data_IF_814638609248
#
_entry.id   IF_814638609248
#
_cell.length_a   1.000
_cell.length_b   1.000
_cell.length_c   1.000
_cell.angle_alpha   90.00
_cell.angle_beta   90.00
_cell.angle_gamma   90.00
#
_symmetry.space_group_name_H-M   'P 1'
#
loop_
_entity.id
_entity.type
_entity.pdbx_description
1 polymer ?
#
# COMPACT_ATOMS: atom_id res chain seq x y z
N UNK A 1 -45.22 4.86 50.66
CA UNK A 1 -45.37 4.20 49.27
C UNK A 1 -44.23 4.18 48.51
N UNK A 2 -43.79 3.02 48.15
CA UNK A 2 -44.01 2.00 46.94
C UNK A 2 -44.38 2.65 45.72
N UNK A 3 -43.43 2.28 44.76
CA UNK A 3 -43.02 1.44 44.30
C UNK A 3 -41.57 1.11 43.45
N UNK A 4 -40.56 0.05 43.50
CA UNK A 4 -39.36 -0.03 42.39
C UNK A 4 -40.13 -0.76 41.79
N UNK A 5 -40.10 -0.87 40.21
CA UNK A 5 -39.35 -2.41 39.37
C UNK A 5 -38.70 -1.31 37.58
N UNK A 6 -37.74 -1.80 37.63
CA UNK A 6 -37.05 -2.98 36.88
C UNK A 6 -37.82 -3.56 35.92
N UNK A 7 -37.34 -3.36 34.66
CA UNK A 7 -37.24 -4.50 33.36
C UNK A 7 -37.09 -3.81 32.17
N UNK A 8 -36.36 -3.89 31.22
CA UNK A 8 -35.79 -5.30 30.60
C UNK A 8 -36.06 -5.88 29.59
N UNK A 9 -36.37 -5.40 28.56
CA UNK A 9 -36.42 -6.63 27.05
C UNK A 9 -35.68 -6.71 26.11
N UNK A 10 -35.42 -7.48 26.19
CA UNK A 10 -34.27 -8.53 25.40
C UNK A 10 -35.98 -8.94 24.62
N UNK A 11 -35.42 -8.92 23.42
CA UNK A 11 -36.14 -9.92 22.32
C UNK A 11 -35.27 -10.97 21.60
N UNK A 12 -35.01 -12.00 21.64
CA UNK A 12 -34.66 -12.82 21.06
C UNK A 12 -35.25 -13.94 20.58
N UNK A 13 -35.30 -14.50 19.59
CA UNK A 13 -35.86 -15.79 18.48
C UNK A 13 -37.39 -16.11 19.01
N UNK A 14 -37.54 -17.10 17.73
CA UNK A 14 -37.30 -17.73 16.48
C UNK A 14 -38.56 -17.91 16.26
N UNK A 15 -38.10 -18.65 14.49
CA UNK A 15 -38.86 -19.41 13.97
C UNK A 15 -38.56 -19.48 12.69
N UNK A 16 -37.24 -20.34 11.81
CA UNK A 16 -37.10 -21.65 11.53
C UNK A 16 -38.45 -21.54 10.82
N UNK A 17 -38.25 -22.67 9.14
CA UNK A 17 -37.59 -23.64 8.38
C UNK A 17 -38.03 -23.38 7.12
N UNK A 18 -37.59 -23.38 6.28
CA UNK A 18 -37.30 -24.07 5.20
C UNK A 18 -36.99 -23.31 3.39
N UNK A 19 -35.52 -23.87 3.04
CA UNK A 19 -35.00 -25.23 2.23
C UNK A 19 -35.33 -24.58 1.15
N UNK A 20 -34.42 -24.45 0.63
CA UNK A 20 -33.94 -24.37 -1.14
C UNK A 20 -32.31 -24.28 -1.74
N UNK A 21 -31.16 -24.97 -1.36
CA UNK A 21 -30.21 -24.54 -2.03
C UNK A 21 -30.38 -24.90 -3.64
N UNK A 22 -30.23 -24.54 -4.57
CA UNK A 22 -29.31 -24.18 -5.36
C UNK A 22 -28.97 -22.73 -5.68
N UNK A 23 -27.69 -22.06 -6.10
CA UNK A 23 -26.42 -22.20 -6.71
C UNK A 23 -25.59 -21.38 -6.36
N UNK A 24 -24.29 -22.40 -6.57
CA UNK A 24 -22.68 -22.01 -6.92
C UNK A 24 -23.09 -20.45 -7.60
N UNK A 25 -23.08 -18.93 -6.55
CA UNK A 25 -22.66 -18.11 -7.43
C UNK A 25 -21.30 -18.04 -7.17
N UNK A 26 -20.39 -18.83 -8.43
CA UNK A 26 -19.23 -18.29 -8.75
C UNK A 26 -19.04 -17.23 -9.43
N UNK A 27 -18.78 -16.04 -7.98
CA UNK A 27 -18.55 -15.10 -8.38
C UNK A 27 -16.67 -15.07 -8.74
N UNK A 28 -16.68 -15.16 -9.97
CA UNK A 28 -15.76 -14.89 -10.81
C UNK A 28 -15.34 -13.72 -10.85
N UNK A 29 -15.24 -12.87 -10.14
CA UNK A 29 -14.88 -11.38 -9.45
C UNK A 29 -13.52 -11.03 -10.96
N UNK A 30 -14.24 -10.39 -11.81
CA UNK A 30 -13.78 -10.19 -13.10
C UNK A 30 -12.45 -8.81 -12.51
N UNK A 31 -11.23 -9.72 -12.06
CA UNK A 31 -10.10 -8.72 -11.52
C UNK A 31 -10.44 -7.42 -12.31
N UNK A 32 -10.92 -6.24 -12.09
CA UNK A 32 -10.45 -4.95 -12.81
C UNK A 32 -9.25 -4.35 -13.10
N UNK A 33 -8.52 -4.79 -13.99
CA UNK A 33 -7.36 -4.35 -13.99
C UNK A 33 -7.34 -2.50 -14.10
N UNK A 34 -6.49 -2.17 -13.74
CA UNK A 34 -6.53 -0.99 -12.72
C UNK A 34 -4.67 -0.59 -14.28
N UNK A 35 -4.75 0.64 -14.94
CA UNK A 35 -3.60 1.34 -15.17
C UNK A 35 -2.84 1.82 -14.28
N UNK A 36 -1.61 1.70 -14.60
CA UNK A 36 -0.68 2.10 -13.54
C UNK A 36 -0.96 3.48 -12.85
N UNK A 37 -1.48 4.91 -13.92
CA UNK A 37 -1.83 5.81 -13.17
C UNK A 37 -3.05 5.43 -12.55
N UNK A 38 -4.07 5.05 -12.84
CA UNK A 38 -5.35 4.80 -11.65
C UNK A 38 -4.53 4.41 -10.19
N UNK A 39 -3.68 3.38 -10.27
CA UNK A 39 -3.19 2.46 -9.11
C UNK A 39 -2.44 4.13 -8.19
N UNK A 40 -1.55 4.78 -8.80
CA UNK A 40 -0.69 5.84 -8.16
C UNK A 40 -1.80 6.48 -7.57
N UNK A 41 -2.90 7.14 -7.84
CA UNK A 41 -4.20 8.02 -7.05
C UNK A 41 -4.60 6.89 -6.31
N UNK A 42 -4.84 5.89 -6.08
CA UNK A 42 -5.25 4.99 -4.94
C UNK A 42 -4.16 5.91 -3.70
N UNK A 43 -4.74 6.41 -2.98
CA UNK A 43 -3.89 6.89 -1.65
C UNK A 43 -3.40 5.49 -0.50
N UNK A 44 -2.64 5.56 -0.09
CA UNK A 44 -2.30 4.53 1.02
C UNK A 44 -1.50 2.99 0.68
N UNK A 45 -1.20 3.30 -0.15
CA UNK A 45 0.17 2.22 -1.17
C UNK A 45 0.82 1.57 0.42
N UNK A 46 0.97 0.93 1.01
CA UNK A 46 1.90 0.18 2.51
C UNK A 46 2.22 -1.12 1.94
N UNK A 47 3.43 -1.03 1.17
CA UNK A 47 4.31 -2.36 1.22
C UNK A 47 5.04 -3.21 2.11
N UNK A 48 4.40 -2.72 3.85
CA UNK A 48 5.10 -2.85 4.94
C UNK A 48 5.18 -4.57 5.44
N UNK A 49 3.78 -5.13 4.61
CA UNK A 49 3.28 -6.67 4.83
C UNK A 49 3.57 -7.59 3.80
N UNK A 50 3.70 -9.10 4.13
CA UNK A 50 3.50 -9.68 3.23
C UNK A 50 2.27 -10.15 2.39
N UNK A 51 1.12 -9.65 3.14
CA UNK A 51 -0.42 -9.48 2.42
C UNK A 51 -0.64 -8.26 1.34
N UNK A 52 0.02 -7.23 1.95
CA UNK A 52 0.32 -6.21 0.76
C UNK A 52 1.02 -6.78 -0.61
N UNK A 53 2.08 -7.66 -0.35
CA UNK A 53 2.60 -7.67 -1.65
C UNK A 53 2.08 -8.80 -1.88
N UNK A 54 1.48 -9.55 -1.47
CA UNK A 54 0.63 -10.55 -2.45
C UNK A 54 -0.37 -10.13 -3.11
N UNK A 55 -1.37 -9.02 -2.60
CA UNK A 55 -2.26 -8.45 -2.89
C UNK A 55 -1.88 -7.71 -3.90
N UNK A 56 -0.80 -6.55 -4.02
CA UNK A 56 0.15 -5.93 -5.49
C UNK A 56 0.34 -7.09 -6.77
N UNK A 57 0.94 -8.14 -6.07
CA UNK A 57 1.23 -8.96 -7.26
C UNK A 57 -0.29 -9.97 -7.89
N UNK A 58 -1.23 -10.00 -7.47
CA UNK A 58 -2.74 -10.30 -7.99
C UNK A 58 -3.25 -9.42 -8.46
N UNK A 59 -3.05 -7.89 -8.45
CA UNK A 59 -3.38 -6.20 -8.65
C UNK A 59 -2.77 -6.27 -10.36
N UNK A 60 -1.78 -6.48 -9.87
CA UNK A 60 -0.46 -5.87 -11.46
C UNK A 60 0.63 -7.53 -11.19
N UNK A 61 -0.42 -8.40 -12.45
CA UNK A 61 0.18 -9.66 -12.69
C UNK A 61 1.65 -9.52 -13.82
N UNK A 62 1.21 -8.55 -14.36
CA UNK A 62 2.38 -7.98 -15.49
C UNK A 62 3.21 -7.58 -14.73
N UNK A 63 4.80 -7.94 -15.34
CA UNK A 63 6.45 -7.87 -14.28
C UNK A 63 6.71 -6.62 -14.99
N UNK A 64 6.56 -6.32 -16.08
CA UNK A 64 7.07 -5.03 -16.58
C UNK A 64 5.90 -3.57 -15.72
N UNK A 65 4.83 -4.04 -15.65
CA UNK A 65 4.17 -2.60 -15.17
C UNK A 65 4.17 -2.57 -13.56
N UNK A 66 4.44 -3.70 -13.22
CA UNK A 66 4.60 -3.81 -11.78
C UNK A 66 5.82 -3.03 -11.45
N UNK A 67 7.11 -3.05 -12.35
CA UNK A 67 8.55 -2.50 -12.17
C UNK A 67 8.03 -1.33 -12.92
N UNK A 68 7.16 -0.55 -13.65
CA UNK A 68 6.90 1.04 -13.70
C UNK A 68 6.17 1.01 -12.19
N UNK A 69 5.15 0.27 -12.21
CA UNK A 69 4.41 1.27 -10.59
C UNK A 69 5.10 1.18 -9.62
N UNK A 70 6.45 0.43 -9.05
CA UNK A 70 6.96 0.56 -8.31
C UNK A 70 7.82 1.81 -8.52
N UNK A 71 8.58 1.65 -9.41
CA UNK A 71 9.11 3.05 -9.76
C UNK A 71 8.72 4.41 -9.38
N UNK A 72 7.33 4.42 -10.13
CA UNK A 72 6.59 5.99 -9.76
C UNK A 72 6.07 5.97 -8.34
N UNK A 73 5.91 4.68 -7.23
CA UNK A 73 5.53 4.72 -6.31
C UNK A 73 6.95 5.29 -5.39
N UNK A 74 8.28 5.19 -5.89
CA UNK A 74 9.45 5.26 -5.29
C UNK A 74 9.91 6.82 -5.44
N UNK A 75 9.62 7.12 -6.53
CA UNK A 75 9.31 8.64 -6.67
C UNK A 75 8.78 9.23 -5.80
N UNK A 76 7.14 9.15 -5.55
CA UNK A 76 6.10 9.65 -4.69
C UNK A 76 6.56 9.52 -3.04
N UNK A 77 7.40 8.78 -2.47
CA UNK A 77 7.88 9.06 -1.78
C UNK A 77 9.41 9.71 -1.28
N UNK A 78 9.92 9.54 -2.58
CA UNK A 78 11.20 10.77 -2.08
C UNK A 78 10.73 11.90 -2.21
N UNK A 79 9.45 12.44 -2.66
CA UNK A 79 9.03 13.35 -2.91
C UNK A 79 8.30 14.13 -1.68
N UNK A 80 7.48 12.95 -0.85
CA UNK A 80 7.37 13.23 0.92
C UNK A 80 8.68 13.40 1.41
N UNK A 81 9.36 12.52 1.45
CA UNK A 81 10.45 13.24 2.15
C UNK A 81 11.29 14.32 1.90
N UNK A 82 11.18 14.72 0.90
CA UNK A 82 11.61 16.08 0.51
C UNK A 82 10.41 17.36 0.80
N UNK A 83 9.72 16.65 0.96
CA UNK A 83 8.30 17.50 1.62
C UNK A 83 8.59 17.82 3.25
N UNK A 84 8.83 17.18 3.63
CA UNK A 84 9.23 16.54 5.21
C UNK A 84 10.13 17.35 5.52
N UNK A 85 11.29 17.33 4.82
CA UNK A 85 12.29 18.36 5.01
C UNK A 85 12.26 19.57 4.21
N UNK A 86 11.55 20.20 3.78
CA UNK A 86 10.77 21.50 3.50
C UNK A 86 10.01 21.94 5.10
N UNK A 87 9.18 21.33 5.11
CA UNK A 87 7.95 21.45 6.47
C UNK A 87 9.64 21.75 8.00
N UNK A 88 9.99 20.82 7.72
CA UNK A 88 11.31 20.99 8.67
C UNK A 88 12.09 22.08 8.79
N UNK A 89 12.45 22.86 7.52
CA UNK A 89 13.83 24.25 7.39
C UNK A 89 12.54 24.89 7.81
N UNK A 90 11.20 25.47 6.55
CA UNK A 90 10.52 26.26 6.16
C UNK A 90 9.70 27.07 7.11
N UNK A 91 8.84 25.80 7.92
CA UNK A 91 7.75 26.01 8.11
C UNK A 91 7.81 25.84 9.85
N UNK A 92 8.62 24.87 10.36
CA UNK A 92 8.52 24.78 11.90
C UNK A 92 9.72 26.19 12.40
N UNK A 93 8.80 26.91 13.34
CA UNK A 93 9.54 28.05 14.17
C UNK A 93 10.93 27.58 14.43
N UNK A 94 12.00 28.29 14.06
CA UNK A 94 13.34 28.25 14.68
C UNK A 94 13.64 29.30 15.88
N UNK A 95 12.73 30.00 15.90
CA UNK A 95 13.06 31.34 16.47
C UNK A 95 12.52 31.12 18.42
N UNK A 96 13.46 30.61 18.86
CA UNK A 96 13.13 30.45 20.40
C UNK A 96 12.76 32.04 21.44
N UNK A 97 13.24 32.80 20.57
CA UNK A 97 12.84 33.79 21.66
C UNK A 97 11.84 35.05 20.97
N UNK A 98 10.95 34.64 19.98
CA UNK A 98 9.94 35.34 19.44
C UNK A 98 8.85 34.88 20.69
N UNK A 99 8.38 33.68 20.57
CA UNK A 99 7.56 33.02 21.30
C UNK A 99 7.69 31.47 21.55
N UNK A 100 8.65 31.04 23.13
CA UNK A 100 8.76 29.98 24.01
C UNK A 100 8.19 28.94 23.36
N UNK A 101 6.80 29.56 23.83
CA UNK A 101 5.40 28.62 24.00
C UNK A 101 5.46 27.37 22.42
N UNK A 102 5.43 28.27 20.98
CA UNK A 102 4.95 28.08 19.57
C UNK A 102 6.46 27.15 19.59
N UNK A 103 7.84 27.87 19.85
CA UNK A 103 8.68 27.38 19.94
C UNK A 103 8.75 25.65 20.29
N UNK A 104 8.20 25.69 21.59
CA UNK A 104 8.25 23.91 22.11
C UNK A 104 7.15 23.77 21.79
N UNK A 105 6.17 23.68 21.47
CA UNK A 105 5.04 22.96 20.84
C UNK A 105 5.48 22.73 19.27
N UNK A 106 6.17 23.76 18.55
CA UNK A 106 6.68 22.87 16.93
C UNK A 106 7.79 22.36 16.91
N UNK A 107 8.54 21.91 18.26
CA UNK A 107 9.27 20.79 18.35
C UNK A 107 8.87 19.70 18.84
N UNK A 108 7.97 19.62 19.70
CA UNK A 108 7.11 18.55 20.49
C UNK A 108 6.67 17.65 19.24
N UNK A 109 5.86 18.86 18.14
CA UNK A 109 5.00 18.03 16.72
C UNK A 109 6.27 17.77 16.00
N UNK A 110 7.47 18.00 16.22
CA UNK A 110 8.60 17.61 15.03
C UNK A 110 8.77 16.07 15.61
N UNK A 111 9.14 15.84 16.57
CA UNK A 111 9.51 14.86 17.24
C UNK A 111 8.54 13.71 17.11
N UNK A 112 7.53 14.10 17.44
CA UNK A 112 6.08 12.51 17.59
C UNK A 112 5.64 12.50 16.51
N UNK A 113 5.44 13.53 15.39
CA UNK A 113 4.45 13.48 14.19
C UNK A 113 5.97 13.09 12.78
N UNK A 114 6.14 14.00 12.72
CA UNK A 114 7.31 14.40 11.14
C UNK A 114 8.28 13.43 11.57
N UNK A 115 9.23 13.44 12.19
CA UNK A 115 10.36 12.41 12.76
C UNK A 115 10.07 11.36 12.88
N UNK A 116 8.97 10.76 12.53
CA UNK A 116 8.94 9.02 12.69
C UNK A 116 7.86 8.77 11.25
N UNK A 117 7.07 9.76 10.82
CA UNK A 117 7.13 9.73 9.68
C UNK A 117 7.55 9.85 8.34
N UNK A 118 8.82 10.70 8.45
CA UNK A 118 9.54 10.76 7.76
C UNK A 118 10.89 9.58 7.66
N UNK A 119 10.66 9.20 9.06
CA UNK A 119 11.38 8.08 8.97
C UNK A 119 10.89 6.76 7.98
N UNK A 120 9.58 6.46 8.61
CA UNK A 120 9.24 5.38 8.35
C UNK A 120 8.86 5.52 6.36
N UNK A 121 8.73 6.85 5.82
CA UNK A 121 8.71 6.86 4.14
C UNK A 121 10.10 7.08 3.77
N UNK A 122 11.25 7.33 4.55
CA UNK A 122 12.25 6.58 4.01
C UNK A 122 12.85 5.34 4.15
N UNK A 123 12.36 4.54 5.14
CA UNK A 123 12.21 3.00 4.38
C UNK A 123 10.94 2.55 4.08
N UNK A 124 10.48 3.28 3.25
CA UNK A 124 9.50 2.59 2.49
C UNK A 124 10.13 3.08 0.79
N UNK A 125 11.16 3.63 0.91
CA UNK A 125 11.98 4.37 -0.67
C UNK A 125 12.78 2.96 -0.69
N UNK A 126 14.10 3.18 0.81
CA UNK A 126 14.45 2.15 0.91
C UNK A 126 14.26 -0.20 0.12
N UNK A 127 13.36 0.37 0.95
CA UNK A 127 12.62 -1.23 0.60
C UNK A 127 12.10 -1.44 -1.04
N UNK A 128 11.53 -0.29 -1.40
CA UNK A 128 11.02 -0.39 -2.77
C UNK A 128 12.11 -0.68 -3.65
N UNK A 129 13.58 0.49 -3.24
CA UNK A 129 14.80 0.14 -3.97
C UNK A 129 15.40 -1.14 -4.46
N UNK A 130 15.06 -2.39 -3.31
CA UNK A 130 15.62 -3.47 -2.85
C UNK A 130 14.19 -4.45 -4.10
N UNK A 131 12.75 -4.27 -3.89
CA UNK A 131 12.20 -4.87 -4.87
C UNK A 131 12.06 -4.72 -6.42
N UNK A 132 12.68 -3.58 -6.31
CA UNK A 132 12.87 -2.75 -8.00
C UNK A 132 14.32 -3.75 -8.56
N UNK A 133 15.24 -3.78 -7.43
CA UNK A 133 16.05 -4.60 -7.86
C UNK A 133 15.89 -6.02 -8.13
N UNK A 134 15.10 -6.65 -7.39
CA UNK A 134 14.63 -8.62 -7.76
C UNK A 134 13.53 -8.31 -8.69
N UNK A 135 12.82 -7.18 -9.06
CA UNK A 135 12.22 -7.37 -9.77
C UNK A 135 13.24 -7.21 -11.19
N UNK A 136 14.14 -6.63 -11.51
CA UNK A 136 14.64 -6.04 -12.51
C UNK A 136 15.95 -7.38 -12.69
N UNK A 137 16.40 -8.47 -12.22
CA UNK A 137 16.77 -9.60 -11.93
C UNK A 137 15.64 -10.77 -12.63
N UNK A 138 14.45 -10.46 -11.80
CA UNK A 138 13.46 -11.53 -12.70
C UNK A 138 13.22 -11.30 -14.03
N UNK A 139 13.22 -9.97 -14.34
CA UNK A 139 13.11 -9.73 -15.77
C UNK A 139 13.73 -10.24 -16.90
N UNK A 140 15.02 -9.79 -16.89
CA UNK A 140 16.12 -10.62 -17.38
C UNK A 140 16.27 -11.67 -17.28
N UNK A 141 15.89 -12.64 -16.77
CA UNK A 141 16.02 -13.92 -16.52
C UNK A 141 15.12 -14.37 -17.03
N UNK A 142 14.01 -13.80 -17.49
CA UNK A 142 12.52 -14.05 -18.34
C UNK A 142 12.45 -13.80 -19.66
N UNK A 143 13.35 -12.63 -19.89
CA UNK A 143 13.71 -12.36 -20.97
C UNK A 143 14.72 -13.07 -21.93
N UNK A 144 15.64 -13.31 -20.95
CA UNK A 144 17.22 -14.82 -21.51
C UNK A 144 16.05 -16.64 -22.13
N UNK A 145 15.13 -16.73 -20.94
CA UNK A 145 14.35 -18.16 -21.53
C UNK A 145 13.62 -17.68 -22.31
N UNK A 146 13.43 -16.67 -23.05
CA UNK A 146 12.40 -16.41 -24.00
C UNK A 146 13.10 -16.26 -25.26
N UNK A 147 14.33 -15.60 -25.08
CA UNK A 147 15.46 -15.94 -26.44
C UNK A 147 16.03 -17.22 -26.29
N UNK A 148 16.42 -17.91 -25.54
CA UNK A 148 16.31 -19.64 -25.46
C UNK A 148 15.21 -20.70 -25.87
N UNK A 149 14.58 -20.53 -26.14
CA UNK A 149 12.70 -20.70 -26.22
C UNK A 149 12.76 -20.68 -27.81
N UNK A 150 12.87 -19.17 -28.36
CA UNK A 150 12.78 -19.06 -29.60
C UNK A 150 13.83 -19.17 -30.33
N UNK A 151 15.15 -19.65 -29.11
CA UNK A 151 16.17 -20.27 -30.85
C UNK A 151 16.32 -21.94 -30.81
N UNK A 152 15.62 -22.12 -29.99
CA UNK A 152 14.97 -24.00 -30.01
C UNK A 152 13.69 -24.18 -30.57
N UNK A 153 13.10 -23.02 -30.94
CA UNK A 153 11.89 -23.32 -31.89
C UNK A 153 12.18 -22.98 -33.08
N UNK A 154 13.17 -22.05 -33.47
CA UNK A 154 14.20 -22.32 -34.89
C UNK A 154 15.34 -23.02 -35.59
N UNK A 155 15.84 -23.71 -34.66
CA UNK A 155 16.48 -24.96 -34.97
C UNK A 155 15.34 -26.42 -35.27
N UNK A 156 14.31 -26.20 -34.73
CA UNK A 156 13.31 -27.41 -35.10
C UNK A 156 12.55 -27.41 -36.45
N UNK A 157 12.91 -26.06 -37.25
CA UNK A 157 11.49 -25.61 -38.20
C UNK A 157 12.98 -25.90 -39.27
N UNK A 158 13.97 -26.24 -38.93
CA UNK A 158 15.37 -26.53 -39.95
C UNK A 158 15.44 -27.69 -40.40
#
# INVERSE_FOLDING_TARGET
>A
MLLKHTNSKQIKANSQADSSDPQKESSTSQIKKYTVQELIVLKNWELANYIADKAYSQLIPNLEEKYEFMNYLKEFYKLQVTNYERIEREVLSKNRFDNLKLFKDAQGWKKDVLTKSKNATKFQVSHLATKILDLEVEIKQQEQERKEQEAKKQKIKK
#
